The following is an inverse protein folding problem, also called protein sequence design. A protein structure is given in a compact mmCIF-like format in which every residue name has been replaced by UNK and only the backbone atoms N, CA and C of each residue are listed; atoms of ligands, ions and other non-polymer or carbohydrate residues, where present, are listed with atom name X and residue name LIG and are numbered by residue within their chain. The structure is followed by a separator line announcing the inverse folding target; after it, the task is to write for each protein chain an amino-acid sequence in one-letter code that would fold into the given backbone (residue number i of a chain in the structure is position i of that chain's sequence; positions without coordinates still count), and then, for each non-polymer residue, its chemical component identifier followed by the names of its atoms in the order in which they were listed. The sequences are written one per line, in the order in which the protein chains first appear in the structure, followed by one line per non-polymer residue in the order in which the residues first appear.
data_IF_011109563224
#
_entry.id   IF_011109563224
#
_cell.length_a   1.000
_cell.length_b   1.000
_cell.length_c   1.000
_cell.angle_alpha   90.00
_cell.angle_beta   90.00
_cell.angle_gamma   90.00
#
_symmetry.space_group_name_H-M   'P 1'
#
loop_
_entity.id
_entity.type
_entity.pdbx_description
1 polymer ?
#
# COMPACT_ATOMS: atom_id res chain seq x y z
N UNK A 1 -21.53 -7.64 -6.15
CA UNK A 1 -21.77 -8.10 -5.05
C UNK A 1 -19.96 -7.66 -4.62
N UNK A 2 -19.45 -6.99 -3.25
CA UNK A 2 -19.21 -6.76 -2.45
C UNK A 2 -19.08 -8.10 -1.00
N UNK A 3 -19.16 -9.03 -1.46
CA UNK A 3 -19.60 -10.03 0.16
C UNK A 3 -18.19 -10.08 0.58
N UNK A 4 -17.15 -9.76 0.74
CA UNK A 4 -15.82 -10.03 1.56
C UNK A 4 -15.60 -8.49 1.91
N UNK A 5 -15.79 -7.78 2.91
CA UNK A 5 -15.23 -6.61 3.08
C UNK A 5 -13.98 -6.24 3.10
N UNK A 6 -13.03 -7.44 3.42
CA UNK A 6 -11.71 -8.02 3.79
C UNK A 6 -11.49 -7.31 2.33
N UNK A 7 -11.31 -8.19 1.20
CA UNK A 7 -11.22 -8.23 -0.49
C UNK A 7 -11.54 -6.82 -0.62
N UNK A 8 -12.08 -6.09 -0.41
CA UNK A 8 -12.82 -4.72 -0.17
C UNK A 8 -11.82 -3.64 -0.29
N UNK A 9 -11.37 -3.91 1.32
CA UNK A 9 -10.42 -2.84 1.72
C UNK A 9 -8.81 -3.13 1.20
N UNK A 10 -8.76 -4.37 1.19
CA UNK A 10 -7.04 -4.76 0.64
C UNK A 10 -7.16 -4.00 -0.94
N UNK A 11 -8.21 -4.24 -1.69
CA UNK A 11 -8.11 -3.74 -3.13
C UNK A 11 -7.83 -2.21 -3.14
N UNK A 12 -8.67 -1.45 -2.33
CA UNK A 12 -8.30 0.36 -1.76
C UNK A 12 -7.09 0.28 -1.01
N UNK A 13 -6.39 -0.60 -0.17
CA UNK A 13 -4.84 -0.30 0.44
C UNK A 13 -4.32 -0.37 -0.91
N UNK A 14 -3.85 -1.51 -1.52
CA UNK A 14 -3.19 -1.97 -2.83
C UNK A 14 -3.23 -1.09 -4.11
N UNK A 15 -4.25 0.06 -4.52
CA UNK A 15 -4.26 0.84 -5.21
C UNK A 15 -3.88 2.22 -4.25
N UNK A 16 -3.71 2.99 -3.43
CA UNK A 16 -3.57 3.73 -2.47
C UNK A 16 -1.29 3.61 -2.10
N UNK A 17 -1.27 2.78 -2.41
CA UNK A 17 0.18 1.87 -2.41
C UNK A 17 0.82 2.03 -3.51
N UNK A 18 0.22 1.28 -4.74
CA UNK A 18 0.53 1.69 -5.85
C UNK A 18 1.07 3.02 -6.14
N UNK A 19 -0.62 3.67 -6.10
CA UNK A 19 -0.12 5.06 -5.96
C UNK A 19 0.80 6.09 -5.47
N UNK A 20 0.95 5.48 -4.28
CA UNK A 20 1.85 6.60 -3.56
C UNK A 20 2.80 6.18 -3.67
N UNK A 21 3.36 4.78 -4.10
CA UNK A 21 4.80 4.42 -5.02
C UNK A 21 4.81 5.39 -6.07
N UNK A 22 4.24 5.28 -6.96
CA UNK A 22 4.64 5.60 -8.46
C UNK A 22 4.45 7.55 -8.29
N UNK A 23 3.76 8.20 -7.73
CA UNK A 23 4.08 9.37 -7.16
C UNK A 23 5.38 9.85 -6.41
N UNK A 24 5.45 8.78 -5.64
CA UNK A 24 7.05 9.21 -5.33
C UNK A 24 8.70 8.42 -6.16
N UNK A 25 8.31 8.10 -7.33
CA UNK A 25 9.07 7.40 -8.17
C UNK A 25 9.67 6.10 -7.11
N UNK A 26 8.73 5.46 -6.70
CA UNK A 26 9.19 4.20 -6.10
C UNK A 26 10.40 4.41 -4.91
N UNK A 27 10.24 5.67 -4.10
CA UNK A 27 10.84 6.20 -3.09
C UNK A 27 9.96 5.58 -1.89
N UNK A 28 10.17 4.14 -1.23
CA UNK A 28 9.60 3.48 -0.04
C UNK A 28 9.24 4.34 0.85
N UNK A 29 10.18 5.23 1.27
CA UNK A 29 10.53 6.15 2.43
C UNK A 29 9.07 6.86 1.96
N UNK A 30 9.47 7.72 0.96
CA UNK A 30 8.30 8.82 0.83
C UNK A 30 6.78 8.46 0.60
N UNK A 31 7.17 7.27 -0.04
CA UNK A 31 5.68 6.50 -0.24
C UNK A 31 4.83 6.14 1.53
N UNK A 32 5.74 5.63 2.40
CA UNK A 32 5.31 5.60 3.26
C UNK A 32 4.90 7.23 4.50
N UNK A 33 5.43 8.33 4.09
CA UNK A 33 5.39 9.39 5.36
C UNK A 33 4.27 9.73 4.38
N UNK A 34 4.25 9.57 2.62
CA UNK A 34 2.98 10.14 2.28
C UNK A 34 1.44 9.78 2.98
N UNK A 35 1.66 8.25 3.17
CA UNK A 35 0.25 7.80 3.87
C UNK A 35 0.50 7.17 4.96
N UNK A 36 1.01 8.50 5.67
CA UNK A 36 1.33 8.41 7.32
C UNK A 36 1.24 7.13 7.67
N UNK A 37 1.99 5.85 6.80
CA UNK A 37 2.50 4.63 7.58
C UNK A 37 4.21 4.82 8.29
N UNK A 38 4.27 4.04 9.38
CA UNK A 38 5.55 3.62 9.06
C UNK A 38 6.23 2.66 8.15
N UNK A 39 7.41 2.94 7.67
CA UNK A 39 8.27 2.26 7.28
C UNK A 39 7.99 0.52 7.25
N UNK A 40 8.07 0.06 8.07
CA UNK A 40 7.69 -0.86 8.85
C UNK A 40 6.46 -1.64 8.07
N UNK A 41 5.37 -0.47 8.76
CA UNK A 41 3.87 -1.27 8.37
C UNK A 41 3.95 -1.03 6.56
N UNK A 42 4.53 0.01 5.68
CA UNK A 42 4.50 -0.26 4.62
C UNK A 42 5.35 -1.39 3.64
N UNK A 43 6.48 -1.74 4.43
CA UNK A 43 6.99 -3.14 4.12
C UNK A 43 6.29 -4.41 4.61
N UNK A 44 5.43 -4.35 5.44
CA UNK A 44 4.75 -5.87 5.27
C UNK A 44 3.42 -5.31 4.30
N UNK A 45 3.09 -4.48 4.25
CA UNK A 45 1.90 -4.84 3.24
C UNK A 45 2.37 -4.48 1.87
N UNK A 46 3.65 -4.12 1.35
CA UNK A 46 4.47 -4.82 0.03
C UNK A 46 4.59 -6.30 -0.18
N UNK A 47 5.25 -6.80 0.79
CA UNK A 47 5.35 -8.37 0.97
C UNK A 47 3.44 -9.05 0.89
N UNK A 48 2.89 -8.34 1.79
CA UNK A 48 1.32 -9.31 1.78
C UNK A 48 0.99 -9.23 0.67
N UNK A 49 0.89 -8.45 -0.27
CA UNK A 49 0.79 -7.71 -2.03
C UNK A 49 1.53 -7.83 -2.69
N UNK A 50 2.45 -8.76 -2.42
CA UNK A 50 3.70 -9.52 -3.21
C UNK A 50 4.46 -8.33 -4.72
N UNK A 51 5.31 -7.23 -3.87
CA UNK A 51 5.55 -5.64 -4.30
C UNK A 51 6.97 -5.71 -4.23
N UNK A 52 7.48 -6.85 -2.74
CA UNK A 52 8.78 -6.30 -2.57
C UNK A 52 9.72 -7.49 -3.53
#
# INVERSE_FOLDING_TARGET
DIDNLEDYLESIERKLILQALEETRWNRTAAAERLSLSFRSLRYRLKKLGLD
#
